data_IF_802920367319
#
_entry.id   IF_802920367319
#
_cell.length_a   1.000
_cell.length_b   1.000
_cell.length_c   1.000
_cell.angle_alpha   90.00
_cell.angle_beta   90.00
_cell.angle_gamma   90.00
#
_symmetry.space_group_name_H-M   'P 1'
#
loop_
_entity.id
_entity.type
_entity.pdbx_description
1 polymer ?
#
# COMPACT_ATOMS: atom_id res chain seq x y z
N UNK A 1 -31.14 -59.07 17.21
CA UNK A 1 -30.67 -57.37 16.73
C UNK A 1 -29.89 -57.62 18.07
N UNK A 2 -28.72 -58.12 18.14
CA UNK A 2 -27.62 -57.86 18.96
C UNK A 2 -26.84 -56.73 19.46
N UNK A 3 -27.18 -55.66 19.88
CA UNK A 3 -26.63 -54.24 20.41
C UNK A 3 -24.95 -54.51 20.34
N UNK A 4 -24.19 -53.66 19.67
CA UNK A 4 -22.59 -53.99 19.53
C UNK A 4 -22.28 -53.18 21.33
N UNK A 5 -21.65 -53.80 22.11
CA UNK A 5 -21.57 -53.47 23.39
C UNK A 5 -20.36 -52.18 23.34
N UNK A 6 -20.80 -50.85 24.02
CA UNK A 6 -20.58 -49.41 23.82
C UNK A 6 -19.23 -49.54 24.71
N UNK A 7 -18.00 -49.45 23.72
CA UNK A 7 -16.74 -48.94 24.38
C UNK A 7 -16.34 -47.64 24.50
N UNK A 8 -16.35 -47.70 26.19
CA UNK A 8 -15.96 -46.26 26.49
C UNK A 8 -14.19 -46.13 27.25
N UNK A 9 -13.78 -45.06 26.29
CA UNK A 9 -12.62 -44.38 26.69
C UNK A 9 -11.73 -43.51 27.61
N UNK A 10 -11.26 -43.63 27.85
CA UNK A 10 -10.29 -42.20 28.78
C UNK A 10 -11.05 -40.86 27.95
N UNK A 11 -10.88 -39.88 28.71
CA UNK A 11 -11.38 -38.72 28.44
C UNK A 11 -10.50 -37.74 28.26
N UNK A 12 -9.46 -38.00 28.73
CA UNK A 12 -8.18 -36.71 28.90
C UNK A 12 -7.47 -36.61 27.45
N UNK A 13 -7.01 -37.54 27.24
CA UNK A 13 -6.64 -37.25 25.64
C UNK A 13 -7.58 -36.40 24.93
N UNK A 14 -8.84 -36.53 24.54
CA UNK A 14 -9.62 -36.41 23.91
C UNK A 14 -9.65 -34.83 24.23
N UNK A 15 -10.00 -34.31 25.70
CA UNK A 15 -10.08 -32.75 26.00
C UNK A 15 -8.84 -32.20 25.85
N UNK A 16 -8.10 -32.67 26.18
CA UNK A 16 -6.32 -31.67 25.75
C UNK A 16 -6.17 -31.42 23.85
N UNK A 17 -6.88 -32.47 23.16
CA UNK A 17 -6.98 -32.46 22.00
C UNK A 17 -7.51 -31.08 21.92
N UNK A 18 -8.75 -31.13 22.15
CA UNK A 18 -10.15 -30.39 21.80
C UNK A 18 -9.83 -28.90 22.79
N UNK A 19 -9.08 -29.07 23.31
CA UNK A 19 -8.16 -27.45 23.99
C UNK A 19 -7.06 -27.02 23.06
N UNK A 20 -6.36 -27.62 22.70
CA UNK A 20 -5.71 -27.44 21.32
C UNK A 20 -6.70 -26.96 20.49
N UNK A 21 -7.36 -27.16 19.66
CA UNK A 21 -8.61 -26.93 18.62
C UNK A 21 -9.29 -25.41 19.01
N UNK A 22 -9.88 -25.78 20.40
CA UNK A 22 -9.90 -24.27 21.16
C UNK A 22 -9.04 -22.74 20.91
N UNK A 23 -7.65 -23.54 21.62
CA UNK A 23 -6.11 -22.87 21.72
C UNK A 23 -6.19 -22.32 19.89
N UNK A 24 -5.90 -22.96 19.14
CA UNK A 24 -6.33 -22.65 17.52
C UNK A 24 -7.45 -22.06 17.25
N UNK A 25 -8.29 -21.66 18.04
CA UNK A 25 -9.24 -20.25 17.77
C UNK A 25 -10.54 -21.19 17.45
N UNK A 26 -10.70 -22.54 17.00
CA UNK A 26 -12.23 -22.69 16.76
C UNK A 26 -12.86 -22.68 17.99
N UNK A 27 -14.35 -22.64 17.65
CA UNK A 27 -15.44 -22.64 18.66
C UNK A 27 -15.89 -23.92 18.65
N UNK A 28 -16.81 -24.48 19.61
CA UNK A 28 -17.09 -25.91 19.89
C UNK A 28 -18.62 -25.86 18.77
N UNK A 29 -19.14 -25.18 18.55
CA UNK A 29 -19.86 -25.39 17.39
C UNK A 29 -19.15 -25.62 16.21
N UNK A 30 -17.97 -25.66 15.62
CA UNK A 30 -17.23 -26.17 14.61
C UNK A 30 -16.67 -27.09 14.81
N UNK A 31 -15.84 -26.80 15.64
CA UNK A 31 -15.55 -28.64 16.17
C UNK A 31 -16.81 -29.59 15.89
N UNK A 32 -17.79 -29.04 16.74
CA UNK A 32 -18.65 -30.02 16.22
C UNK A 32 -19.36 -30.49 14.78
N UNK A 33 -19.30 -29.50 14.04
CA UNK A 33 -19.75 -29.97 12.52
C UNK A 33 -18.48 -30.90 12.13
N UNK A 34 -17.19 -30.32 12.72
CA UNK A 34 -16.23 -31.20 11.94
C UNK A 34 -15.89 -32.93 12.56
N UNK A 35 -16.43 -33.33 13.59
CA UNK A 35 -16.54 -34.34 14.31
C UNK A 35 -18.08 -35.00 14.05
N UNK A 36 -18.80 -34.44 13.83
CA UNK A 36 -19.93 -34.82 13.66
C UNK A 36 -21.05 -34.99 14.79
N UNK A 37 -20.48 -34.10 16.20
CA UNK A 37 -20.69 -34.46 17.40
C UNK A 37 -21.44 -33.13 17.79
N UNK A 38 -22.37 -33.13 18.87
CA UNK A 38 -23.33 -32.18 18.68
C UNK A 38 -22.46 -31.53 19.98
N UNK A 39 -22.46 -29.95 19.88
CA UNK A 39 -21.42 -28.99 20.80
C UNK A 39 -21.72 -29.55 22.25
N UNK A 40 -22.93 -29.32 22.69
CA UNK A 40 -23.15 -29.45 23.77
C UNK A 40 -22.71 -31.17 24.94
N UNK A 41 -22.47 -31.93 24.01
CA UNK A 41 -21.33 -33.15 24.15
C UNK A 41 -20.03 -33.11 24.27
N UNK A 42 -19.69 -31.32 23.47
CA UNK A 42 -18.24 -30.84 23.94
C UNK A 42 -18.06 -29.92 25.05
N UNK A 43 -19.50 -29.09 25.08
CA UNK A 43 -19.40 -29.15 26.56
C UNK A 43 -19.79 -29.48 27.77
N UNK A 44 -20.49 -30.76 27.85
CA UNK A 44 -19.91 -31.69 28.54
C UNK A 44 -18.55 -32.40 28.80
N UNK A 45 -17.62 -32.28 27.89
CA UNK A 45 -16.68 -32.94 28.16
C UNK A 45 -15.48 -32.31 28.17
N UNK A 46 -15.50 -30.48 28.42
CA UNK A 46 -14.39 -29.59 28.31
C UNK A 46 -14.83 -29.05 30.29
N UNK A 47 -16.31 -28.64 30.05
CA UNK A 47 -16.69 -27.76 31.34
C UNK A 47 -17.40 -28.27 32.35
N UNK A 48 -18.53 -29.87 31.55
CA UNK A 48 -19.16 -30.56 32.61
C UNK A 48 -20.26 -29.84 32.26
N UNK A 49 -22.02 -30.32 32.67
CA UNK A 49 -23.37 -29.79 32.26
C UNK A 49 -24.13 -30.45 33.92
N UNK A 50 -25.31 -29.97 33.92
CA UNK A 50 -26.53 -29.94 34.98
C UNK A 50 -25.55 -29.93 35.81
N UNK A 51 -24.60 -28.91 36.49
CA UNK A 51 -23.56 -29.21 37.91
C UNK A 51 -22.92 -30.11 38.02
N UNK A 52 -22.59 -30.91 37.32
CA UNK A 52 -21.85 -31.94 36.92
C UNK A 52 -20.31 -31.69 36.46
N UNK A 53 -19.24 -32.04 37.26
CA UNK A 53 -17.72 -32.08 36.65
C UNK A 53 -17.97 -32.56 35.31
N UNK A 54 -16.70 -31.76 34.28
CA UNK A 54 -16.24 -32.24 32.91
C UNK A 54 -16.16 -34.12 32.76
N UNK A 55 -16.25 -34.51 31.97
CA UNK A 55 -16.69 -36.13 31.62
C UNK A 55 -15.51 -37.04 31.89
N UNK A 56 -15.27 -37.76 32.76
CA UNK A 56 -14.06 -38.73 32.73
C UNK A 56 -13.92 -39.67 31.38
N UNK A 57 -15.35 -40.24 30.76
CA UNK A 57 -14.95 -40.99 30.03
C UNK A 57 -16.25 -40.98 28.62
N UNK A 58 -15.71 -41.14 27.43
CA UNK A 58 -16.28 -41.29 26.41
C UNK A 58 -16.51 -42.08 25.39
N UNK A 59 -17.06 -42.09 24.36
CA UNK A 59 -17.76 -43.48 23.41
C UNK A 59 -16.31 -43.84 22.63
N UNK A 60 -16.03 -44.74 22.59
CA UNK A 60 -15.03 -44.47 21.89
C UNK A 60 -15.05 -44.06 19.80
N UNK A 61 -16.44 -44.40 19.61
CA UNK A 61 -16.37 -43.34 18.46
C UNK A 61 -16.40 -41.69 18.35
N UNK A 62 -16.90 -41.31 19.72
CA UNK A 62 -16.87 -40.15 19.54
C UNK A 62 -15.24 -39.47 19.56
N UNK A 63 -14.66 -40.31 20.64
CA UNK A 63 -13.00 -40.15 20.98
C UNK A 63 -12.16 -39.93 19.51
N UNK A 64 -12.68 -41.12 18.65
CA UNK A 64 -12.25 -41.26 17.11
C UNK A 64 -12.16 -39.80 16.60
N UNK A 65 -13.78 -39.84 16.22
CA UNK A 65 -14.63 -38.56 15.88
C UNK A 65 -13.58 -37.36 16.16
N UNK A 66 -13.27 -36.49 17.29
CA UNK A 66 -13.18 -35.64 18.02
C UNK A 66 -11.29 -35.58 17.70
N UNK A 67 -10.45 -36.55 17.70
CA UNK A 67 -9.37 -36.24 17.39
C UNK A 67 -8.96 -36.54 16.33
N UNK A 68 -9.75 -37.04 15.30
CA UNK A 68 -9.65 -37.25 13.64
C UNK A 68 -9.83 -35.42 13.46
N UNK A 69 -10.28 -34.35 14.14
CA UNK A 69 -10.67 -32.84 14.07
C UNK A 69 -9.31 -32.11 13.79
N UNK A 70 -8.53 -31.61 12.74
CA UNK A 70 -7.37 -31.06 13.01
C UNK A 70 -7.68 -29.41 12.99
N UNK A 71 -6.60 -28.97 13.80
CA UNK A 71 -6.58 -27.62 14.06
C UNK A 71 -6.73 -26.21 12.87
N UNK A 72 -6.89 -26.82 11.70
CA UNK A 72 -6.74 -26.11 10.81
C UNK A 72 -8.18 -24.73 10.78
N UNK A 73 -7.84 -23.67 10.93
CA UNK A 73 -8.62 -22.43 11.09
C UNK A 73 -9.70 -22.14 9.59
N UNK A 74 -8.32 -22.45 8.57
CA UNK A 74 -8.89 -22.68 6.62
C UNK A 74 -9.52 -23.91 6.85
N UNK A 75 -11.17 -23.54 6.79
CA UNK A 75 -12.38 -24.82 6.58
C UNK A 75 -13.24 -24.33 5.95
N UNK A 76 -14.46 -25.30 5.20
CA UNK A 76 -15.50 -25.08 4.37
C UNK A 76 -16.21 -24.36 5.30
N UNK A 77 -16.20 -23.72 6.82
CA UNK A 77 -17.04 -23.34 7.78
C UNK A 77 -18.25 -22.41 6.71
N UNK A 78 -19.91 -22.34 7.13
CA UNK A 78 -20.61 -21.52 6.73
C UNK A 78 -20.93 -20.69 7.85
N UNK A 79 -20.21 -20.82 8.92
CA UNK A 79 -19.70 -19.26 9.61
C UNK A 79 -19.34 -19.77 11.10
N UNK A 80 -19.21 -18.47 12.13
CA UNK A 80 -18.36 -18.18 12.62
C UNK A 80 -17.12 -17.73 12.93
N UNK A 81 -16.18 -18.10 13.05
CA UNK A 81 -14.56 -17.34 12.96
C UNK A 81 -13.55 -18.63 12.40
N UNK A 82 -12.78 -17.64 11.15
CA UNK A 82 -12.03 -18.64 10.56
C UNK A 82 -10.51 -17.87 10.43
N UNK A 83 -9.50 -18.17 9.62
CA UNK A 83 -8.21 -17.77 9.58
C UNK A 83 -8.31 -16.46 9.13
N UNK A 84 -7.20 -15.67 9.04
CA UNK A 84 -7.45 -14.62 8.79
C UNK A 84 -6.25 -14.09 7.29
N UNK A 85 -5.62 -15.58 7.43
CA UNK A 85 -4.59 -15.46 6.29
C UNK A 85 -4.69 -15.64 5.21
N UNK A 86 -5.77 -16.16 4.48
CA UNK A 86 -6.30 -16.44 3.14
C UNK A 86 -7.11 -15.19 2.64
N UNK A 87 -7.53 -14.56 3.65
CA UNK A 87 -8.54 -13.03 3.42
C UNK A 87 -7.49 -11.97 3.20
N UNK A 88 -6.55 -11.79 4.19
CA UNK A 88 -5.09 -11.17 4.31
C UNK A 88 -4.89 -11.04 2.82
N UNK A 89 -4.16 -12.37 2.38
CA UNK A 89 -3.24 -12.34 1.56
C UNK A 89 -4.35 -11.97 0.07
N UNK A 90 -5.35 -12.40 -0.11
CA UNK A 90 -6.83 -11.88 -1.03
C UNK A 90 -6.63 -10.05 -0.82
N UNK A 91 -6.73 -9.44 0.30
CA UNK A 91 -6.38 -8.37 0.79
C UNK A 91 -5.44 -7.19 0.12
N UNK A 92 -4.03 -7.93 0.22
CA UNK A 92 -2.78 -7.79 -0.10
C UNK A 92 -2.77 -7.54 -1.24
N UNK A 93 -3.02 -8.65 -1.72
CA UNK A 93 -2.90 -8.59 -3.73
C UNK A 93 -4.02 -7.89 -4.16
N UNK A 94 -4.76 -7.72 -3.78
CA UNK A 94 -5.93 -6.80 -4.56
C UNK A 94 -5.45 -4.61 -3.63
N UNK A 95 -4.67 -4.43 -3.23
CA UNK A 95 -3.83 -3.20 -3.03
C UNK A 95 -2.72 -3.23 -3.77
N UNK A 96 -2.16 -4.39 -3.80
CA UNK A 96 -1.23 -4.47 -5.12
C UNK A 96 -1.01 -4.46 -6.32
N UNK A 97 -2.87 -4.69 -6.72
CA UNK A 97 -2.97 -4.13 -8.15
C UNK A 97 -3.17 -2.44 -8.13
N UNK A 98 -3.51 -2.03 -7.26
CA UNK A 98 -4.08 -0.80 -6.75
C UNK A 98 -5.07 -0.26 -6.37
N UNK A 99 -6.05 -1.26 -5.85
CA UNK A 99 -7.17 -1.14 -5.37
C UNK A 99 -6.98 -0.71 -3.75
N UNK A 100 -7.69 0.82 -3.73
CA UNK A 100 -7.78 1.68 -2.29
C UNK A 100 -7.86 0.72 -1.30
N UNK A 101 -7.90 0.33 -0.33
CA UNK A 101 -8.20 0.15 1.20
C UNK A 101 -9.92 0.81 1.31
N UNK A 102 -10.02 1.94 1.09
CA UNK A 102 -11.70 2.78 0.96
C UNK A 102 -12.29 1.86 0.31
N UNK A 103 -12.08 1.77 -0.95
CA UNK A 103 -12.94 1.64 -2.19
C UNK A 103 -13.13 -0.42 -2.02
N UNK A 104 -11.90 -0.89 -1.66
CA UNK A 104 -12.91 -2.54 -1.14
C UNK A 104 -13.90 -2.48 0.16
N UNK A 105 -13.80 -1.78 1.02
CA UNK A 105 -14.31 -1.63 2.26
C UNK A 105 -15.78 -1.08 1.63
N UNK A 106 -16.16 -0.15 0.80
CA UNK A 106 -17.24 0.07 -0.26
C UNK A 106 -17.66 -0.99 -1.04
N UNK A 107 -17.20 -1.77 -2.35
CA UNK A 107 -17.37 -2.55 -2.74
C UNK A 107 -17.79 -4.10 -2.04
N UNK A 108 -17.04 -4.09 -0.72
CA UNK A 108 -17.97 -5.19 -0.06
C UNK A 108 -18.70 -5.15 0.89
N UNK A 109 -19.19 -4.30 1.08
CA UNK A 109 -20.12 -3.62 2.43
C UNK A 109 -19.51 -3.84 3.49
N UNK A 110 -18.22 -3.77 3.75
CA UNK A 110 -17.52 -4.27 5.17
C UNK A 110 -17.15 -2.71 5.33
N UNK A 111 -16.90 -2.44 7.29
CA UNK A 111 -16.40 -1.52 7.78
C UNK A 111 -15.07 -1.11 7.25
N UNK A 112 -14.25 -0.16 7.01
CA UNK A 112 -13.51 0.22 6.83
C UNK A 112 -12.23 -0.11 7.49
N UNK A 113 -12.25 0.05 9.31
CA UNK A 113 -11.80 -0.53 9.95
C UNK A 113 -11.40 -2.18 10.00
N UNK A 114 -12.23 -2.47 9.73
CA UNK A 114 -12.21 -4.62 9.19
C UNK A 114 -11.28 -4.63 8.70
N UNK A 115 -10.40 -4.36 7.77
CA UNK A 115 -9.41 -4.21 6.90
C UNK A 115 -7.76 -4.42 7.29
N UNK A 116 -7.83 -3.01 7.82
CA UNK A 116 -6.73 -2.44 8.74
C UNK A 116 -5.74 -3.46 9.86
N UNK A 117 -6.76 -4.43 10.56
CA UNK A 117 -6.14 -5.77 11.55
C UNK A 117 -5.67 -6.45 10.41
N UNK A 118 -6.61 -7.15 9.60
CA UNK A 118 -5.82 -8.09 8.63
C UNK A 118 -4.83 -7.97 7.54
N UNK A 119 -4.97 -7.02 7.47
CA UNK A 119 -3.89 -6.22 6.11
C UNK A 119 -2.56 -5.85 7.16
N UNK A 120 -2.82 -6.02 8.97
CA UNK A 120 -1.68 -5.13 9.18
C UNK A 120 -1.15 -7.02 10.35
N UNK A 121 -1.94 -7.99 10.02
CA UNK A 121 -1.39 -9.34 11.03
C UNK A 121 -1.65 -9.60 12.13
N UNK A 122 -2.80 -8.03 12.60
CA UNK A 122 -3.00 -8.28 13.96
C UNK A 122 -4.49 -8.69 14.25
N UNK A 123 -5.25 -8.84 13.30
CA UNK A 123 -6.50 -10.20 13.32
C UNK A 123 -5.61 -11.71 13.62
N UNK A 124 -6.39 -12.36 14.85
CA UNK A 124 -5.75 -13.42 15.03
C UNK A 124 -7.24 -14.62 14.33
N UNK A 125 -8.42 -14.06 14.22
CA UNK A 125 -9.64 -14.57 13.29
C UNK A 125 -10.23 -13.05 13.27
N UNK A 126 -11.05 -14.14 12.14
CA UNK A 126 -12.28 -13.29 11.47
C UNK A 126 -13.71 -13.59 11.11
N UNK A 127 -14.74 -13.03 10.92
CA UNK A 127 -15.88 -14.17 10.36
C UNK A 127 -15.39 -14.71 9.24
N UNK A 128 -16.86 -15.84 9.09
CA UNK A 128 -16.76 -16.46 7.65
C UNK A 128 -17.18 -15.47 6.69
N UNK A 129 -18.31 -14.34 7.25
CA UNK A 129 -19.10 -13.22 6.13
C UNK A 129 -17.94 -12.49 5.83
N UNK A 130 -16.99 -12.35 6.14
CA UNK A 130 -15.91 -11.41 5.94
C UNK A 130 -15.06 -11.79 5.15
N UNK A 131 -14.29 -13.03 5.25
CA UNK A 131 -13.88 -14.54 4.71
C UNK A 131 -14.58 -14.32 3.12
N UNK A 132 -15.91 -14.32 3.44
CA UNK A 132 -16.89 -14.74 1.57
C UNK A 132 -16.59 -13.67 0.98
N UNK A 133 -17.19 -12.48 1.87
CA UNK A 133 -17.33 -11.27 0.87
C UNK A 133 -15.75 -10.73 0.46
N UNK A 134 -14.99 -10.94 0.69
CA UNK A 134 -13.26 -10.48 0.20
C UNK A 134 -12.82 -11.79 -0.49
N UNK A 135 -13.26 -13.01 -0.47
CA UNK A 135 -13.50 -14.12 -1.80
C UNK A 135 -14.10 -13.41 -2.92
N UNK A 136 -15.25 -13.54 -2.77
CA UNK A 136 -16.18 -12.96 -3.94
C UNK A 136 -15.57 -11.22 -4.57
N UNK A 137 -15.34 -10.30 -3.47
CA UNK A 137 -14.71 -9.51 -4.24
C UNK A 137 -13.14 -9.51 -5.06
N UNK A 138 -12.26 -9.99 -4.05
CA UNK A 138 -11.00 -11.03 -5.11
C UNK A 138 -10.91 -11.20 -6.71
N UNK A 139 -12.26 -12.21 -6.33
CA UNK A 139 -12.67 -12.95 -7.40
C UNK A 139 -12.91 -12.22 -8.62
N UNK A 140 -13.64 -11.06 -8.46
CA UNK A 140 -14.67 -10.34 -9.25
C UNK A 140 -13.39 -9.12 -9.85
N UNK A 141 -12.66 -8.30 -8.97
CA UNK A 141 -11.73 -7.81 -9.35
C UNK A 141 -10.60 -7.86 -9.97
N UNK A 142 -9.73 -9.33 -9.76
CA UNK A 142 -9.40 -9.70 -10.50
C UNK A 142 -9.73 -10.09 -12.21
N UNK A 143 -10.68 -10.20 -12.38
CA UNK A 143 -11.09 -10.25 -13.73
C UNK A 143 -11.55 -9.05 -14.64
N UNK A 144 -11.08 -8.13 -13.68
CA UNK A 144 -11.32 -6.47 -14.14
C UNK A 144 -10.07 -5.97 -14.14
N UNK A 145 -9.92 -4.78 -15.26
CA UNK A 145 -8.78 -4.21 -15.66
C UNK A 145 -8.49 -3.72 -14.30
N UNK A 146 -7.08 -3.44 -14.06
CA UNK A 146 -6.68 -2.47 -12.40
C UNK A 146 -6.85 -1.22 -13.01
N UNK A 147 -7.16 -0.75 -11.68
CA UNK A 147 -8.05 0.69 -11.38
C UNK A 147 -6.58 1.88 -12.11
N UNK A 148 -7.60 2.43 -12.97
CA UNK A 148 -6.71 3.73 -13.66
C UNK A 148 -5.52 4.23 -12.82
N UNK A 149 -4.22 5.01 -13.77
CA UNK A 149 -3.67 5.50 -12.86
C UNK A 149 -4.28 6.51 -12.36
N UNK A 150 -4.10 6.92 -10.70
CA UNK A 150 -5.24 8.04 -9.98
C UNK A 150 -4.17 8.20 -8.49
N UNK A 151 -3.96 9.06 -8.11
CA UNK A 151 -2.79 9.70 -6.68
C UNK A 151 -3.59 8.20 -5.90
N UNK A 152 -4.73 7.88 -5.90
CA UNK A 152 -5.43 6.72 -4.97
C UNK A 152 -4.80 5.30 -4.70
N UNK A 153 -5.11 5.02 -6.66
CA UNK A 153 -4.00 4.04 -6.92
C UNK A 153 -2.92 3.80 -6.85
N UNK A 154 -2.40 4.58 -6.97
CA UNK A 154 -0.40 4.95 -6.84
C UNK A 154 -0.22 4.51 -5.36
N UNK A 155 -1.12 5.41 -4.45
CA UNK A 155 -0.90 5.51 -3.40
C UNK A 155 -1.09 3.84 -2.71
N UNK A 156 -2.06 2.84 -3.21
CA UNK A 156 -2.57 1.65 -3.12
C UNK A 156 -0.83 0.88 -3.41
N UNK A 157 -0.47 0.77 -4.18
CA UNK A 157 0.38 0.39 -5.36
C UNK A 157 2.04 0.70 -4.86
N UNK A 158 2.12 2.06 -3.96
CA UNK A 158 3.20 2.36 -3.30
C UNK A 158 3.03 1.41 -1.99
N UNK A 159 1.81 1.31 -1.20
CA UNK A 159 1.60 0.57 0.24
C UNK A 159 2.32 -0.83 0.05
N UNK A 160 1.15 -1.48 -0.83
CA UNK A 160 1.74 -2.76 -0.92
C UNK A 160 3.18 -2.84 -1.25
N UNK A 161 4.17 -2.40 -2.01
CA UNK A 161 5.68 -2.48 -2.74
C UNK A 161 6.22 -1.83 -1.49
N UNK A 162 6.20 -1.16 -0.57
CA UNK A 162 6.78 -0.85 1.00
C UNK A 162 6.93 -1.54 1.81
N UNK A 163 5.53 -2.88 1.79
CA UNK A 163 5.14 -4.27 2.65
C UNK A 163 5.61 -5.63 1.35
N UNK A 164 6.55 -5.21 0.47
CA UNK A 164 6.30 -6.09 0.08
C UNK A 164 4.70 -7.59 -0.21
N UNK A 165 4.08 -6.72 -0.82
CA UNK A 165 2.69 -7.38 -0.50
C UNK A 165 2.83 -8.08 -2.21
N UNK A 166 2.13 -9.62 -2.30
CA UNK A 166 2.21 -9.95 -3.81
C UNK A 166 0.94 -9.60 -4.46
N UNK A 167 1.38 -9.84 -5.53
CA UNK A 167 0.11 -10.16 -6.47
C UNK A 167 -0.94 -10.80 -6.75
N UNK A 168 -1.67 -10.15 -7.61
CA UNK A 168 -2.56 -12.08 -7.65
C UNK A 168 -2.06 -13.22 -8.11
N UNK A 169 -1.37 -12.83 -9.73
CA UNK A 169 -0.51 -13.87 -10.79
C UNK A 169 0.37 -14.19 -9.49
N UNK A 170 0.87 -14.26 -9.07
CA UNK A 170 2.12 -15.23 -8.03
C UNK A 170 1.59 -16.18 -7.24
N UNK A 171 0.23 -15.93 -6.90
CA UNK A 171 -0.79 -17.37 -6.22
C UNK A 171 -1.42 -18.66 -7.02
N UNK A 172 -0.42 -19.41 -7.09
CA UNK A 172 -0.68 -20.84 -8.09
C UNK A 172 -2.30 -21.31 -7.53
N UNK A 173 -2.38 -21.11 -8.14
CA UNK A 173 -3.93 -22.07 -8.19
C UNK A 173 -4.97 -21.88 -7.26
N UNK A 174 -5.47 -23.07 -6.51
CA UNK A 174 -6.06 -23.24 -5.21
C UNK A 174 -5.30 -23.00 -3.84
N UNK A 175 -4.08 -22.71 -4.31
CA UNK A 175 -2.59 -22.69 -2.54
C UNK A 175 -3.35 -21.24 -2.04
N UNK A 176 -3.91 -19.93 -1.97
CA UNK A 176 -3.65 -18.90 -1.55
C UNK A 176 -4.32 -19.51 -0.40
N UNK A 177 -5.11 -19.82 -0.12
CA UNK A 177 -5.83 -20.33 1.93
C UNK A 177 -4.87 -21.51 2.39
N UNK A 178 -3.80 -22.41 1.37
CA UNK A 178 -3.25 -23.47 2.27
C UNK A 178 -2.14 -22.58 3.14
N UNK A 179 -1.89 -23.08 4.27
CA UNK A 179 -0.71 -22.08 5.73
C UNK A 179 0.14 -21.80 4.83
N UNK A 180 1.22 -22.51 4.51
CA UNK A 180 2.19 -23.35 3.81
C UNK A 180 2.55 -22.55 1.79
N UNK A 181 1.50 -21.54 1.50
CA UNK A 181 1.13 -21.01 0.58
C UNK A 181 2.47 -20.29 0.18
N UNK A 182 3.09 -20.26 -0.56
CA UNK A 182 4.46 -19.60 -1.13
C UNK A 182 4.14 -18.72 -2.94
N UNK A 183 4.18 -17.58 -2.57
CA UNK A 183 3.99 -17.43 -4.30
C UNK A 183 4.65 -17.30 -5.16
N UNK A 184 4.45 -18.10 -6.35
CA UNK A 184 5.23 -18.50 -7.50
C UNK A 184 5.73 -17.54 -7.92
N UNK A 185 7.40 -17.85 -8.53
CA UNK A 185 8.34 -16.65 -8.92
C UNK A 185 8.77 -15.28 -8.68
N UNK A 186 8.40 -15.61 -6.83
CA UNK A 186 8.48 -14.11 -6.92
C UNK A 186 10.49 -13.89 -6.53
N UNK A 187 10.79 -12.94 -7.78
CA UNK A 187 12.29 -12.51 -7.67
C UNK A 187 12.00 -11.42 -6.91
N UNK A 188 13.18 -11.69 -5.61
CA UNK A 188 13.58 -10.67 -4.75
C UNK A 188 14.90 -10.30 -4.46
N UNK A 189 15.72 -9.42 -4.63
CA UNK A 189 16.98 -9.47 -5.09
C UNK A 189 17.34 -9.25 -3.36
N UNK A 190 18.10 -10.28 -2.76
CA UNK A 190 18.66 -10.31 -1.63
C UNK A 190 17.21 -10.34 -0.54
N UNK A 191 17.19 -11.60 0.51
CA UNK A 191 16.44 -11.92 1.09
C UNK A 191 17.63 -12.31 1.83
N UNK A 192 18.06 -12.12 3.56
CA UNK A 192 18.76 -12.38 4.41
C UNK A 192 17.18 -12.13 5.67
N UNK A 193 17.36 -13.30 6.87
CA UNK A 193 16.22 -13.18 7.23
C UNK A 193 16.51 -12.34 8.57
N UNK A 194 15.49 -11.29 8.52
CA UNK A 194 15.39 -10.35 9.93
C UNK A 194 15.09 -8.66 9.46
N UNK A 195 15.82 -8.10 7.70
CA UNK A 195 15.24 -7.17 7.42
C UNK A 195 14.85 -6.49 5.99
N UNK A 196 13.28 -6.32 5.70
CA UNK A 196 12.66 -5.97 4.71
C UNK A 196 12.32 -5.05 4.55
N UNK A 197 13.11 -4.10 3.90
CA UNK A 197 13.15 -2.63 3.78
C UNK A 197 13.30 -2.83 2.00
N UNK A 198 11.73 -2.88 1.46
CA UNK A 198 11.53 -3.19 -0.02
C UNK A 198 10.95 -1.92 -1.15
N UNK A 199 11.82 -0.99 -1.31
CA UNK A 199 11.59 0.16 -2.85
C UNK A 199 11.18 -0.44 -3.99
N UNK A 200 9.46 -0.59 -4.24
CA UNK A 200 9.74 -1.08 -5.67
C UNK A 200 9.59 0.76 -6.79
N UNK A 201 10.84 0.54 -6.77
CA UNK A 201 11.16 1.00 -8.12
C UNK A 201 12.35 -0.22 -8.34
N UNK A 202 12.29 -1.24 -9.11
CA UNK A 202 13.67 -1.65 -9.39
C UNK A 202 14.76 -0.65 -9.85
N UNK A 203 15.50 -0.32 -9.41
CA UNK A 203 16.62 0.24 -10.38
C UNK A 203 16.99 -0.58 -11.30
N UNK A 204 17.15 -0.02 -12.73
CA UNK A 204 17.08 -1.06 -13.85
C UNK A 204 18.03 -1.39 -14.03
N UNK A 205 18.70 -2.70 -13.83
CA UNK A 205 19.68 -3.22 -13.85
C UNK A 205 20.60 -3.42 -15.12
N UNK A 206 19.68 -3.21 -16.03
CA UNK A 206 20.07 -3.02 -17.62
C UNK A 206 20.03 -1.57 -17.78
N UNK A 207 20.98 -1.14 -19.07
CA UNK A 207 20.95 0.42 -19.70
C UNK A 207 19.48 0.20 -20.27
N UNK A 208 18.98 -0.41 -20.94
CA UNK A 208 17.55 -0.70 -21.48
C UNK A 208 16.41 -0.65 -20.98
N UNK A 209 16.38 -0.84 -19.75
CA UNK A 209 15.06 -0.80 -18.18
C UNK A 209 15.33 0.72 -18.03
N UNK A 210 16.31 1.39 -18.20
CA UNK A 210 16.70 3.08 -17.45
C UNK A 210 15.28 3.40 -18.80
N UNK A 211 15.72 3.22 -19.73
CA UNK A 211 14.40 4.17 -20.59
C UNK A 211 13.68 4.11 -20.97
N UNK A 212 12.31 2.54 -20.57
CA UNK A 212 11.34 2.44 -20.46
C UNK A 212 11.07 2.91 -18.99
N UNK A 213 11.65 2.59 -18.43
CA UNK A 213 11.23 3.22 -16.96
C UNK A 213 10.47 4.70 -16.88
N UNK A 214 11.87 5.52 -17.58
CA UNK A 214 12.00 7.31 -17.55
C UNK A 214 10.74 7.70 -18.50
N UNK A 215 10.57 6.91 -20.07
CA UNK A 215 9.70 6.98 -20.28
C UNK A 215 8.30 7.01 -20.12
N UNK A 216 7.55 6.05 -19.25
CA UNK A 216 6.91 5.81 -18.13
C UNK A 216 6.66 6.55 -17.23
N UNK A 217 7.67 7.20 -16.37
CA UNK A 217 7.58 8.03 -15.65
C UNK A 217 7.19 9.69 -16.07
N UNK A 218 7.95 9.92 -17.59
CA UNK A 218 7.54 10.83 -18.70
C UNK A 218 6.13 11.49 -18.92
N UNK A 219 5.27 10.11 -19.28
CA UNK A 219 3.91 10.07 -19.40
C UNK A 219 3.33 10.17 -18.38
N UNK A 220 3.55 9.83 -16.83
CA UNK A 220 3.18 10.27 -16.03
C UNK A 220 2.81 11.83 -15.33
N UNK A 221 4.31 12.12 -15.46
CA UNK A 221 4.79 13.71 -14.92
C UNK A 221 5.58 14.51 -16.14
N UNK A 222 4.77 14.69 -17.42
CA UNK A 222 5.63 15.39 -18.68
C UNK A 222 6.64 16.59 -18.15
N UNK A 223 6.82 16.68 -17.20
CA UNK A 223 7.45 17.94 -16.46
C UNK A 223 8.58 17.74 -15.51
N UNK A 224 8.88 16.20 -15.31
CA UNK A 224 9.68 15.86 -14.70
C UNK A 224 11.42 16.21 -15.11
N UNK A 225 11.75 16.47 -13.80
CA UNK A 225 13.43 16.89 -14.28
C UNK A 225 14.45 15.83 -14.26
N UNK A 226 15.48 15.45 -14.66
CA UNK A 226 16.73 14.71 -14.38
C UNK A 226 17.20 14.61 -12.74
N UNK A 227 16.68 15.81 -12.16
CA UNK A 227 17.03 15.98 -10.75
C UNK A 227 16.04 14.89 -10.04
N UNK A 228 14.82 15.03 -10.07
CA UNK A 228 13.69 14.37 -9.43
C UNK A 228 13.85 13.04 -9.63
N UNK A 229 13.52 12.34 -10.80
CA UNK A 229 13.99 11.26 -11.56
C UNK A 229 15.37 10.79 -10.87
N UNK A 230 16.15 11.01 -10.52
CA UNK A 230 17.76 10.60 -9.96
C UNK A 230 17.22 10.90 -8.32
N UNK A 231 16.77 11.62 -7.80
CA UNK A 231 16.51 11.46 -6.34
C UNK A 231 15.20 10.12 -5.83
N UNK A 232 14.23 9.82 -6.77
CA UNK A 232 13.65 8.96 -6.87
C UNK A 232 14.27 7.34 -6.29
N UNK A 233 15.07 7.50 -7.53
CA UNK A 233 15.75 6.28 -7.41
C UNK A 233 17.41 6.11 -6.52
N UNK A 234 17.28 7.70 -5.65
CA UNK A 234 18.69 7.36 -4.72
C UNK A 234 19.82 7.49 -5.62
N UNK A 235 20.10 8.20 -6.76
CA UNK A 235 21.15 7.90 -7.44
C UNK A 235 21.61 9.32 -8.12
N UNK A 236 23.12 9.97 -8.33
CA UNK A 236 23.21 10.44 -8.86
C UNK A 236 22.93 11.22 -10.54
N UNK A 237 22.17 12.84 -10.50
CA UNK A 237 21.51 12.80 -11.90
C UNK A 237 22.55 12.87 -13.52
N UNK A 238 23.80 12.51 -12.59
CA UNK A 238 24.68 11.91 -13.89
C UNK A 238 24.15 10.25 -14.48
N UNK A 239 23.94 9.59 -13.33
CA UNK A 239 24.03 8.40 -13.65
C UNK A 239 23.05 8.03 -14.54
N UNK A 240 21.34 8.70 -13.78
CA UNK A 240 20.60 8.66 -14.92
C UNK A 240 20.77 9.27 -16.62
N UNK A 241 21.67 10.46 -16.56
CA UNK A 241 21.73 10.61 -17.92
C UNK A 241 22.96 9.73 -18.66
N UNK A 242 23.93 9.13 -18.28
CA UNK A 242 24.54 8.45 -18.82
C UNK A 242 24.12 6.67 -19.59
N UNK A 243 22.99 6.25 -18.22
CA UNK A 243 22.16 5.10 -18.71
C UNK A 243 21.30 5.86 -19.72
N UNK A 244 20.94 6.43 -20.02
CA UNK A 244 19.80 6.80 -21.19
C UNK A 244 20.60 7.01 -22.43
N UNK A 245 21.72 7.89 -22.05
CA UNK A 245 22.80 8.01 -23.76
C UNK A 245 22.64 6.46 -24.08
N UNK A 246 23.96 5.50 -23.40
CA UNK A 246 24.01 4.15 -23.33
C UNK A 246 22.57 3.57 -23.59
N UNK A 247 21.39 3.96 -23.08
CA UNK A 247 20.18 3.02 -23.83
C UNK A 247 19.68 3.34 -25.59
N UNK A 248 20.65 4.60 -26.02
CA UNK A 248 20.12 5.19 -27.39
C UNK A 248 19.09 5.64 -27.45
N UNK A 249 18.51 6.35 -25.99
CA UNK A 249 17.82 7.35 -25.95
C UNK A 249 17.65 9.02 -25.45
N UNK A 250 18.62 9.53 -26.21
CA UNK A 250 19.15 10.51 -25.72
C UNK A 250 17.63 11.80 -25.99
N UNK A 251 16.84 11.72 -26.49
CA UNK A 251 15.59 12.36 -26.42
C UNK A 251 14.77 12.65 -25.08
N UNK A 252 14.57 10.97 -24.76
CA UNK A 252 14.15 11.46 -22.72
C UNK A 252 14.99 12.05 -21.94
N UNK A 253 16.35 11.89 -22.56
CA UNK A 253 17.50 12.78 -21.79
C UNK A 253 17.49 14.44 -21.86
N UNK A 254 17.16 14.48 -22.92
CA UNK A 254 16.81 15.97 -23.50
C UNK A 254 15.89 16.60 -22.87
N UNK A 255 14.85 15.82 -23.04
CA UNK A 255 13.55 16.27 -22.22
C UNK A 255 13.56 16.74 -20.87
N UNK A 256 13.89 15.45 -20.03
CA UNK A 256 14.45 15.78 -18.80
C UNK A 256 15.15 16.60 -18.06
N UNK A 257 16.34 16.65 -19.35
CA UNK A 257 17.37 17.74 -19.24
C UNK A 257 16.19 19.54 -19.38
N UNK A 258 15.52 19.90 -20.40
CA UNK A 258 14.66 21.03 -20.42
C UNK A 258 13.53 21.43 -19.51
N UNK A 259 13.18 20.26 -18.93
CA UNK A 259 12.18 20.11 -17.73
C UNK A 259 12.76 21.40 -16.70
N UNK A 260 14.25 20.10 -16.56
CA UNK A 260 15.25 20.99 -14.99
C UNK A 260 15.44 22.00 -15.49
N UNK A 261 15.77 22.70 -16.79
CA UNK A 261 15.90 24.47 -16.97
C UNK A 261 14.96 25.05 -16.82
N UNK A 262 13.15 24.61 -17.47
CA UNK A 262 11.99 25.11 -16.96
C UNK A 262 11.66 25.76 -15.89
N UNK A 263 11.70 23.93 -15.09
CA UNK A 263 11.63 24.52 -13.23
C UNK A 263 13.02 25.56 -12.78
N UNK A 264 13.93 25.40 -12.93
CA UNK A 264 14.96 26.35 -12.23
C UNK A 264 14.56 27.90 -12.77
N UNK A 265 14.03 28.19 -14.29
CA UNK A 265 13.47 29.77 -14.64
C UNK A 265 12.25 29.53 -13.60
N UNK A 266 11.65 29.07 -13.61
CA UNK A 266 10.65 29.07 -12.96
C UNK A 266 10.74 29.62 -11.38
N UNK A 267 11.52 29.11 -10.45
CA UNK A 267 12.15 28.81 -9.15
C UNK A 267 12.98 30.63 -9.14
N UNK A 268 13.39 30.67 -9.46
CA UNK A 268 14.71 31.84 -9.93
C UNK A 268 14.02 32.75 -10.57
N UNK A 269 12.79 33.24 -11.24
CA UNK A 269 11.41 34.13 -11.63
C UNK A 269 10.80 34.13 -10.39
N UNK A 270 10.34 33.21 -9.46
CA UNK A 270 10.09 33.19 -8.11
C UNK A 270 10.78 33.89 -6.85
N UNK A 271 11.89 32.99 -6.65
CA UNK A 271 12.70 34.25 -5.69
C UNK A 271 13.41 35.70 -6.07
N UNK A 272 12.78 36.09 -7.46
CA UNK A 272 13.06 37.48 -8.04
C UNK A 272 11.55 38.14 -7.74
N UNK A 273 10.55 37.79 -7.43
CA UNK A 273 9.58 37.99 -7.35
C UNK A 273 9.60 38.12 -5.61
N UNK A 274 9.84 37.73 -5.30
CA UNK A 274 9.87 37.78 -3.35
C UNK A 274 10.87 38.69 -2.89
N UNK A 275 12.43 38.82 -3.76
CA UNK A 275 13.23 39.34 -3.76
C UNK A 275 12.68 41.22 -3.59
N UNK A 276 11.92 40.91 -4.64
CA UNK A 276 11.22 42.62 -4.96
C UNK A 276 10.27 42.96 -3.91
N UNK A 277 9.57 42.25 -3.58
CA UNK A 277 8.57 42.27 -2.40
C UNK A 277 9.39 42.61 -1.18
N UNK A 278 10.10 41.75 -0.87
CA UNK A 278 10.98 42.17 0.08
C UNK A 278 11.43 43.49 0.25
N UNK A 279 12.12 44.10 -0.94
CA UNK A 279 12.84 45.37 -0.96
C UNK A 279 11.15 46.47 -0.63
N UNK A 280 10.34 46.36 -1.35
CA UNK A 280 9.03 46.91 -1.74
C UNK A 280 8.83 47.15 -0.11
N UNK A 281 8.68 46.16 0.53
CA UNK A 281 8.39 45.94 2.54
C UNK A 281 9.38 47.16 2.81
N UNK A 282 10.57 46.99 2.78
CA UNK A 282 11.40 47.53 3.52
C UNK A 282 11.83 49.08 3.22
N UNK A 283 11.53 49.65 1.60
CA UNK A 283 11.45 50.56 1.00
C UNK A 283 10.09 51.02 0.22
N UNK A 284 8.79 51.01 0.50
CA UNK A 284 7.98 51.44 -0.30
C UNK A 284 8.00 52.20 -1.00
N UNK A 285 8.69 53.23 -1.35
CA UNK A 285 9.24 53.79 -2.23
C UNK A 285 9.96 53.58 -3.65
N UNK A 286 10.70 52.55 -3.30
CA UNK A 286 11.51 51.69 -4.20
C UNK A 286 11.06 52.00 -5.87
N UNK A 287 12.16 52.23 -6.55
CA UNK A 287 12.04 52.73 -7.81
C UNK A 287 12.44 51.59 -8.35
N UNK A 288 12.33 51.46 -10.32
CA UNK A 288 12.41 50.61 -10.96
C UNK A 288 14.65 50.40 -10.98
N UNK A 289 14.76 51.75 -11.22
CA UNK A 289 16.21 51.83 -10.97
C UNK A 289 17.16 51.35 -10.30
N UNK A 290 16.79 51.73 -8.87
CA UNK A 290 17.08 51.36 -7.64
C UNK A 290 17.30 49.76 -7.38
N UNK A 291 15.77 48.65 -7.85
CA UNK A 291 15.87 47.84 -7.70
C UNK A 291 16.31 47.05 -8.70
N UNK A 292 16.83 47.52 -10.22
CA UNK A 292 17.85 46.97 -11.25
C UNK A 292 19.00 46.96 -10.63
N UNK A 293 19.93 48.09 -9.96
CA UNK A 293 20.81 48.20 -9.33
C UNK A 293 21.05 46.95 -8.31
N UNK A 294 20.58 47.50 -7.25
CA UNK A 294 20.08 46.49 -5.98
C UNK A 294 20.27 44.67 -6.40
N UNK A 295 19.52 44.80 -7.54
CA UNK A 295 19.26 43.20 -8.16
C UNK A 295 20.67 42.87 -8.72
N UNK A 296 21.02 43.63 -9.88
CA UNK A 296 22.12 43.80 -10.84
C UNK A 296 21.14 42.52 -11.98
N UNK A 297 20.31 43.75 -12.34
CA UNK A 297 19.27 43.12 -13.09
C UNK A 297 18.47 43.81 -14.16
N UNK A 298 19.43 44.23 -15.32
CA UNK A 298 18.94 45.30 -16.10
C UNK A 298 17.40 44.88 -16.90
N UNK A 299 17.14 43.85 -17.05
CA UNK A 299 15.85 43.34 -17.59
C UNK A 299 14.68 43.03 -16.44
N UNK A 300 14.70 43.45 -14.78
CA UNK A 300 14.03 43.21 -14.19
C UNK A 300 11.85 43.63 -14.32
N UNK A 301 12.42 44.87 -15.31
CA UNK A 301 10.53 44.80 -15.80
C UNK A 301 10.05 43.55 -16.57
N UNK A 302 10.74 43.57 -17.40
CA UNK A 302 10.87 42.44 -18.69
C UNK A 302 10.32 40.72 -17.62
N UNK A 303 11.34 40.80 -16.50
CA UNK A 303 11.25 39.55 -15.53
C UNK A 303 10.02 39.35 -14.98
N UNK A 304 9.75 40.46 -14.34
CA UNK A 304 8.40 40.88 -13.42
C UNK A 304 6.97 40.38 -14.34
N UNK A 305 7.21 40.66 -15.23
CA UNK A 305 6.53 40.83 -16.12
C UNK A 305 5.75 39.11 -16.88
N UNK A 306 7.10 38.52 -16.97
CA UNK A 306 7.14 37.60 -17.87
C UNK A 306 6.58 36.49 -16.76
N UNK A 307 6.84 36.67 -15.10
CA UNK A 307 6.48 36.24 -14.11
C UNK A 307 5.25 36.45 -13.61
N UNK A 308 3.64 37.38 -14.38
CA UNK A 308 2.41 37.46 -14.05
C UNK A 308 2.97 38.60 -12.99
N UNK A 309 4.15 39.04 -12.74
CA UNK A 309 3.84 40.17 -11.66
C UNK A 309 3.74 41.53 -11.97
N UNK A 310 2.88 41.55 -13.13
CA UNK A 310 2.42 43.33 -14.04
C UNK A 310 2.71 44.15 -12.82
N UNK A 311 1.56 44.09 -11.30
CA UNK A 311 1.32 44.72 -10.30
C UNK A 311 2.54 45.34 -9.39
N UNK A 312 3.69 44.34 -9.32
CA UNK A 312 4.61 45.23 -8.63
C UNK A 312 5.56 45.85 -9.95
N UNK A 313 6.14 45.78 -11.18
CA UNK A 313 6.26 46.23 -12.23
C UNK A 313 5.85 47.83 -12.11
N UNK A 314 4.28 47.66 -12.25
CA UNK A 314 3.14 49.10 -12.41
C UNK A 314 3.57 49.65 -10.96
N UNK A 315 3.79 49.16 -9.69
CA UNK A 315 4.38 49.94 -8.34
C UNK A 315 5.80 50.31 -8.27
N UNK A 316 6.98 50.18 -8.99
CA UNK A 316 8.13 50.22 -9.03
C UNK A 316 8.01 51.40 -10.00
N UNK A 317 7.17 51.51 -11.08
CA UNK A 317 7.40 52.18 -12.19
C UNK A 317 6.41 53.71 -11.73
N UNK A 318 5.67 53.72 -10.77
CA UNK A 318 4.91 54.73 -10.17
C UNK A 318 5.62 55.37 -9.95
N UNK A 319 6.44 54.47 -8.62
CA UNK A 319 7.76 55.19 -7.76
C UNK A 319 8.58 55.92 -8.37
N UNK A 320 9.26 55.85 -9.88
CA UNK A 320 9.83 55.99 -10.47
C UNK A 320 9.36 57.77 -11.27
N UNK A 321 8.01 57.47 -11.34
CA UNK A 321 7.69 59.03 -11.51
C UNK A 321 7.45 59.67 -10.83
N UNK A 322 7.18 59.50 -9.76
CA UNK A 322 6.59 59.99 -8.01
C UNK A 322 7.58 60.53 -8.09
N UNK A 323 9.37 59.96 -7.88
CA UNK A 323 10.39 60.66 -7.32
C UNK A 323 10.62 61.60 -8.26
N UNK A 324 10.51 61.14 -9.69
CA UNK A 324 11.35 62.56 -10.85
C UNK A 324 10.56 64.31 -10.58
N UNK A 325 8.69 63.88 -9.89
CA UNK A 325 8.18 65.01 -9.90
C UNK A 325 8.56 65.56 -8.49
N UNK A 326 8.88 64.61 -7.47
CA UNK A 326 9.32 65.33 -5.96
C UNK A 326 11.35 66.21 -6.49
N UNK A 327 12.07 65.73 -7.51
CA UNK A 327 13.47 66.11 -7.92
C UNK A 327 12.95 67.48 -8.87
N UNK A 328 11.83 67.65 -9.22
CA UNK A 328 11.91 68.87 -10.37
C UNK A 328 10.91 69.79 -9.84
N UNK A 329 10.80 69.91 -7.88
CA UNK A 329 10.10 71.03 -7.28
C UNK A 329 10.67 71.35 -6.48
#
# INVERSE_FOLDING_TARGET
>A
MSGRPVEWVDAAPVREHVRRLLDAGLTKPQIGRRSGIAPNTITALMEGVHGRGPSLRVRRTTAGQLLAVEPELVGPEDGGWVDPIGTMRRLRSLVALGWLVKVLAQKSALPANTFWPILDERATVIRVGTRDRVISLYEQLTRQPAPPPSMGSTWARNRAARRAWPLPCVWSGNGIDAPDARPVDAHYPKATPGSQSFRVLIAPETVRQWAAVVEHMLDDDPGLSTAQVAARFDRAASTISAALRRAGRPDLRDRLAANGVRRQLHDDARRRVDQVEDLLVIEPDLTLAEARDRLGRDRLAEELAAAGRADLRGRLMRNTTRQKYRETR
#
